data_IF_254114644960
#
_entry.id   IF_254114644960
#
_cell.length_a   1.000
_cell.length_b   1.000
_cell.length_c   1.000
_cell.angle_alpha   90.00
_cell.angle_beta   90.00
_cell.angle_gamma   90.00
#
_symmetry.space_group_name_H-M   'P 1'
#
loop_
_entity.id
_entity.type
_entity.pdbx_description
1 polymer ?
#
# COMPACT_ATOMS: atom_id res chain seq x y z
N UNK A 1 11.86 -2.66 -8.98
CA UNK A 1 10.28 -2.91 -8.37
C UNK A 1 9.37 -2.10 -8.08
N UNK A 2 8.58 -1.67 -8.65
CA UNK A 2 7.00 -0.75 -8.48
C UNK A 2 6.23 -1.96 -7.13
N UNK A 3 6.59 -0.88 -5.90
CA UNK A 3 5.43 -1.45 -5.10
C UNK A 3 4.68 -0.86 -4.45
N UNK A 4 3.29 -0.69 -4.45
CA UNK A 4 2.51 0.49 -3.83
C UNK A 4 2.31 -0.10 -2.18
N UNK A 5 2.94 0.22 -1.43
CA UNK A 5 2.37 0.33 0.17
C UNK A 5 1.59 1.29 0.66
N UNK A 6 0.37 0.92 1.13
CA UNK A 6 -0.55 1.73 1.85
C UNK A 6 -0.29 1.68 3.36
N UNK A 7 0.31 2.96 3.35
CA UNK A 7 0.58 3.42 4.75
C UNK A 7 -0.75 4.94 5.14
N UNK A 8 -1.76 4.59 4.31
CA UNK A 8 -3.43 5.21 5.10
C UNK A 8 -3.31 5.14 6.63
N UNK A 9 -4.45 6.09 7.09
CA UNK A 9 -4.64 5.82 8.52
C UNK A 9 -5.10 4.01 8.60
N UNK A 10 -4.90 3.60 9.49
CA UNK A 10 -4.64 1.89 10.28
C UNK A 10 -5.56 0.94 9.24
N UNK A 11 -6.79 2.13 8.89
CA UNK A 11 -7.80 0.79 8.20
C UNK A 11 -8.66 2.28 6.88
N UNK A 12 -7.69 2.77 6.05
CA UNK A 12 -7.93 3.56 5.26
C UNK A 12 -7.38 3.13 3.74
N UNK A 13 -7.78 3.40 2.54
CA UNK A 13 -7.33 2.92 1.28
C UNK A 13 -5.83 4.15 1.09
N UNK A 14 -4.88 3.58 0.36
CA UNK A 14 -3.44 4.53 0.18
C UNK A 14 -3.71 5.57 -0.44
N UNK A 15 -3.94 6.79 0.45
CA UNK A 15 -3.38 8.05 0.09
C UNK A 15 -2.21 8.72 -0.40
N UNK A 16 -1.10 7.59 -0.26
CA UNK A 16 0.09 8.25 -0.53
C UNK A 16 0.92 7.24 -2.08
N UNK A 17 1.31 7.82 -2.36
CA UNK A 17 2.46 6.89 -3.09
C UNK A 17 3.52 7.06 -3.29
N UNK A 18 4.16 6.33 -2.05
CA UNK A 18 5.97 6.15 -2.18
C UNK A 18 6.19 5.25 -3.43
N UNK A 19 7.32 6.06 -4.04
CA UNK A 19 8.48 5.89 -4.82
C UNK A 19 9.90 5.24 -4.80
N UNK A 20 10.80 4.45 -4.65
CA UNK A 20 11.47 4.46 -3.96
C UNK A 20 12.82 4.06 -5.24
N UNK A 21 13.57 4.75 -6.03
CA UNK A 21 14.36 4.39 -7.17
C UNK A 21 16.05 4.40 -6.44
N UNK A 22 16.58 3.65 -6.83
CA UNK A 22 18.10 3.23 -6.63
C UNK A 22 18.72 2.93 -7.45
N UNK A 23 19.86 4.01 -8.13
CA UNK A 23 20.82 4.23 -9.39
C UNK A 23 22.08 4.47 -8.62
N UNK A 24 23.05 3.68 -9.23
CA UNK A 24 24.93 3.94 -8.98
C UNK A 24 24.83 3.57 -7.02
N UNK A 25 24.97 4.73 -6.52
CA UNK A 25 25.44 4.78 -5.01
C UNK A 25 24.45 5.75 -4.22
N UNK A 26 22.78 5.97 -5.05
CA UNK A 26 22.27 7.32 -4.57
C UNK A 26 20.67 6.21 -4.30
N UNK A 27 19.89 7.31 -3.76
CA UNK A 27 18.71 6.62 -2.93
C UNK A 27 17.91 7.56 -3.08
N UNK A 28 16.59 7.56 -4.03
CA UNK A 28 15.71 8.46 -4.32
C UNK A 28 13.85 8.29 -3.51
N UNK A 29 13.89 8.81 -3.13
CA UNK A 29 12.31 8.58 -2.25
C UNK A 29 11.56 9.95 -2.92
N UNK A 30 10.90 9.39 -3.13
CA UNK A 30 9.17 10.37 -3.33
C UNK A 30 8.18 10.32 -2.80
N UNK A 31 7.50 10.83 -1.85
CA UNK A 31 6.26 10.60 -1.31
C UNK A 31 5.22 11.63 -1.99
N UNK A 32 3.56 11.26 -2.58
CA UNK A 32 3.32 12.01 -3.09
C UNK A 32 1.74 11.19 -2.68
N UNK A 33 1.23 12.32 -1.60
CA UNK A 33 0.06 12.60 -1.22
C UNK A 33 -1.23 12.92 -2.47
N UNK A 34 -2.11 12.16 -2.03
CA UNK A 34 -3.81 11.95 -2.75
C UNK A 34 -3.20 12.44 -4.57
N UNK A 35 -2.37 11.51 -5.08
CA UNK A 35 -1.10 11.15 -6.38
C UNK A 35 -2.84 10.47 -6.92
N UNK A 36 -3.73 9.57 -6.53
CA UNK A 36 -4.52 8.80 -7.30
C UNK A 36 -5.69 9.09 -6.16
N UNK A 37 -7.14 9.18 -6.42
CA UNK A 37 -8.39 8.51 -5.21
C UNK A 37 -8.37 6.89 -5.57
N UNK A 38 -8.06 6.46 -4.95
CA UNK A 38 -8.05 5.37 -4.33
C UNK A 38 -9.66 4.55 -3.54
N UNK A 39 -9.92 3.80 -3.45
CA UNK A 39 -10.83 2.75 -2.95
C UNK A 39 -10.58 1.97 -1.62
N UNK A 40 -11.45 1.90 -1.01
CA UNK A 40 -11.48 0.28 0.09
C UNK A 40 -11.53 -0.73 -1.05
N UNK A 41 -10.70 -2.18 -0.78
CA UNK A 41 -11.20 -3.30 -1.07
C UNK A 41 -11.94 -3.92 -0.09
N UNK A 42 -13.30 -3.99 -0.20
CA UNK A 42 -14.01 -4.83 0.63
C UNK A 42 -13.81 -6.36 1.29
N UNK A 43 -13.03 -6.97 0.17
CA UNK A 43 -12.48 -8.23 0.49
C UNK A 43 -11.03 -8.19 1.57
N UNK A 44 -10.51 -7.41 1.23
CA UNK A 44 -9.53 -6.76 2.31
C UNK A 44 -10.02 -6.71 3.89
N UNK A 45 -10.80 -5.07 3.74
CA UNK A 45 -11.75 -5.11 4.99
C UNK A 45 -11.85 -6.64 5.90
N UNK A 46 -12.45 -7.43 5.09
CA UNK A 46 -13.51 -8.93 5.60
C UNK A 46 -12.20 -9.58 6.14
N UNK A 47 -10.84 -9.16 5.69
CA UNK A 47 -9.68 -10.28 6.50
C UNK A 47 -9.60 -9.71 7.64
N UNK A 48 -9.44 -8.59 7.69
CA UNK A 48 -8.67 -7.51 8.62
C UNK A 48 -10.13 -8.03 10.05
N UNK A 49 -11.58 -7.58 9.69
CA UNK A 49 -12.02 -7.83 10.82
C UNK A 49 -12.07 -9.50 11.37
N UNK A 50 -12.02 -10.57 10.54
CA UNK A 50 -11.86 -12.06 10.86
C UNK A 50 -10.58 -11.80 11.66
N UNK A 51 -9.24 -11.45 11.43
CA UNK A 51 -7.85 -11.51 12.34
C UNK A 51 -8.04 -10.57 13.53
N UNK A 52 -9.24 -9.65 13.67
CA UNK A 52 -8.88 -8.71 14.54
C UNK A 52 -9.80 -9.58 15.97
N UNK A 53 -11.21 -10.44 15.25
CA UNK A 53 -11.99 -10.77 15.89
C UNK A 53 -11.49 -12.03 16.77
N UNK A 54 -10.07 -12.71 16.03
CA UNK A 54 -9.31 -13.51 16.94
C UNK A 54 -9.06 -13.68 18.10
N UNK A 55 -9.61 -14.17 19.46
CA UNK A 55 -8.57 -14.44 21.22
C UNK A 55 -7.43 -13.95 20.74
N UNK A 56 -6.75 -14.91 19.73
CA UNK A 56 -5.38 -15.20 19.71
C UNK A 56 -4.49 -14.60 19.16
N UNK A 57 -3.47 -13.42 19.19
CA UNK A 57 -2.85 -13.13 20.17
C UNK A 57 -3.95 -12.86 21.03
N UNK A 58 -3.83 -12.90 22.57
CA UNK A 58 -4.16 -12.21 23.21
C UNK A 58 -4.12 -10.98 23.86
N UNK A 59 -2.79 -10.34 23.21
CA UNK A 59 -1.89 -8.95 23.30
C UNK A 59 -2.40 -8.33 22.39
N UNK A 60 -3.21 -7.29 22.31
CA UNK A 60 -3.76 -6.10 21.43
C UNK A 60 -2.58 -5.96 19.89
N UNK A 61 -2.07 -5.33 20.38
CA UNK A 61 -1.06 -4.53 19.59
C UNK A 61 -0.56 -6.13 18.52
N UNK A 62 -0.07 -7.62 19.00
CA UNK A 62 0.32 -8.94 17.99
C UNK A 62 -0.56 -8.86 17.57
N UNK A 63 -2.17 -8.65 17.56
CA UNK A 63 -2.87 -8.93 16.73
C UNK A 63 -3.50 -7.92 15.95
N UNK A 64 -3.16 -6.67 16.33
CA UNK A 64 -3.25 -5.93 15.10
C UNK A 64 -2.25 -5.87 14.19
N UNK A 65 -1.11 -6.48 14.87
CA UNK A 65 -0.17 -6.65 13.70
C UNK A 65 0.09 -7.47 12.47
N UNK A 66 -1.11 -9.00 13.28
CA UNK A 66 -1.19 -9.75 12.38
C UNK A 66 -2.33 -9.59 11.36
N UNK A 67 -3.68 -8.78 11.78
CA UNK A 67 -4.45 -8.59 10.86
C UNK A 67 -3.90 -7.73 9.84
N UNK A 68 -3.09 -6.57 10.27
CA UNK A 68 -2.28 -5.31 9.58
C UNK A 68 -1.63 -6.40 8.19
N UNK A 69 -0.58 -7.44 8.87
CA UNK A 69 0.10 -8.15 7.64
C UNK A 69 -0.71 -8.90 7.00
N UNK A 70 -2.11 -10.03 7.10
CA UNK A 70 -3.46 -10.05 6.65
C UNK A 70 -3.99 -9.14 5.47
N UNK A 71 -3.97 -8.25 5.77
CA UNK A 71 -4.94 -7.25 5.08
C UNK A 71 -3.61 -7.41 4.01
N UNK A 72 -2.42 -6.55 4.38
CA UNK A 72 -1.47 -5.99 3.28
C UNK A 72 -0.74 -7.39 2.46
N UNK A 73 -1.05 -8.61 2.71
CA UNK A 73 -0.85 -9.52 2.17
C UNK A 73 -2.22 -9.73 0.79
N UNK A 74 -3.67 -9.49 1.49
CA UNK A 74 -4.83 -9.55 0.36
C UNK A 74 -4.47 -8.13 -0.28
N UNK A 75 -4.11 -6.74 0.09
CA UNK A 75 -4.15 -5.57 -0.94
C UNK A 75 -3.30 -6.02 -1.43
N UNK A 76 -2.31 -6.57 -1.69
CA UNK A 76 -0.74 -6.57 -2.89
C UNK A 76 -1.63 -7.82 -4.09
N UNK A 77 -2.77 -8.99 -3.36
CA UNK A 77 -3.09 -10.08 -4.07
C UNK A 77 -4.54 -9.17 -4.97
N UNK A 78 -5.36 -8.27 -4.57
CA UNK A 78 -6.25 -8.03 -4.95
C UNK A 78 -6.67 -6.31 -5.68
N UNK A 79 -5.45 -5.56 -5.51
CA UNK A 79 -4.88 -4.69 -5.47
C UNK A 79 -4.77 -4.35 -7.36
N UNK A 80 -4.54 -5.35 -7.80
CA UNK A 80 -4.38 -4.94 -9.29
C UNK A 80 -5.26 -5.46 -10.51
N UNK A 81 -6.40 -5.95 -9.63
CA UNK A 81 -7.67 -6.01 -10.36
C UNK A 81 -9.03 -4.90 -10.06
N UNK A 82 -7.66 -3.62 -9.19
CA UNK A 82 -9.26 -2.53 -9.04
C UNK A 82 -8.76 -1.69 -9.91
N UNK A 83 -10.25 -0.93 -10.24
CA UNK A 83 -10.60 -0.01 -11.40
C UNK A 83 -9.44 1.12 -11.09
N UNK A 84 -8.62 1.66 -10.38
CA UNK A 84 -7.62 3.12 -9.84
C UNK A 84 -6.53 2.11 -10.25
N UNK A 85 -6.06 0.59 -9.64
CA UNK A 85 -4.55 0.33 -10.05
C UNK A 85 -3.84 1.04 -11.22
N UNK A 86 -4.45 0.57 -12.31
CA UNK A 86 -3.82 1.46 -13.34
C UNK A 86 -2.91 2.64 -13.52
N UNK A 87 -4.01 3.51 -12.98
CA UNK A 87 -3.83 5.40 -12.98
C UNK A 87 -3.20 5.64 -11.71
N UNK A 88 -2.78 4.48 -10.43
CA UNK A 88 -1.91 4.49 -9.74
C UNK A 88 -0.02 4.18 -10.02
N UNK A 89 -0.28 3.18 -10.64
CA UNK A 89 1.29 2.71 -11.61
C UNK A 89 1.60 3.76 -12.30
N UNK A 90 0.24 4.06 -13.56
CA UNK A 90 1.44 5.32 -14.15
C UNK A 90 1.79 6.71 -13.47
N UNK A 91 1.01 7.09 -12.69
CA UNK A 91 0.92 8.62 -11.95
C UNK A 91 2.82 8.17 -11.09
N UNK A 92 2.63 6.67 -10.69
CA UNK A 92 4.27 6.16 -9.80
C UNK A 92 5.09 6.12 -10.57
N UNK A 93 5.26 5.77 -12.29
CA UNK A 93 6.16 5.78 -13.16
C UNK A 93 6.06 7.24 -13.38
N UNK A 94 5.85 7.90 -13.40
CA UNK A 94 5.75 9.72 -14.03
C UNK A 94 6.47 10.24 -13.00
N UNK A 95 6.37 9.67 -11.69
CA UNK A 95 6.83 10.79 -10.62
C UNK A 95 8.80 9.89 -10.94
N UNK A 96 8.95 8.94 -11.36
CA UNK A 96 10.11 8.08 -11.75
C UNK A 96 11.11 8.45 -12.46
N UNK A 97 10.10 8.86 -13.86
CA UNK A 97 10.43 9.55 -15.37
C UNK A 97 11.24 11.18 -14.84
N UNK A 98 10.87 11.95 -13.95
CA UNK A 98 11.32 13.08 -13.55
C UNK A 98 12.70 12.91 -12.15
N UNK A 99 13.00 12.12 -12.08
CA UNK A 99 14.13 11.39 -11.51
C UNK A 99 15.35 12.03 -12.12
N UNK A 100 16.29 12.76 -11.76
CA UNK A 100 17.52 12.61 -13.09
C UNK A 100 18.52 11.16 -12.94
N UNK A 101 17.96 10.58 -12.87
CA UNK A 101 18.00 9.04 -13.55
C UNK A 101 19.37 8.76 -14.76
N UNK A 102 19.54 9.81 -15.23
CA UNK A 102 20.47 10.07 -16.16
C UNK A 102 22.26 10.10 -15.65
#
# INVERSE_FOLDING_TARGET
>A
MLGLRGNGDLKAPPHEIDVVAIKDDKVFFIATSDAVKTAKIPACEKVWKQMMARKTPQDAMAREDRAMDAYTKCFAKEAPSQSWFAAAVKKAQSQLDLLPLR
#
